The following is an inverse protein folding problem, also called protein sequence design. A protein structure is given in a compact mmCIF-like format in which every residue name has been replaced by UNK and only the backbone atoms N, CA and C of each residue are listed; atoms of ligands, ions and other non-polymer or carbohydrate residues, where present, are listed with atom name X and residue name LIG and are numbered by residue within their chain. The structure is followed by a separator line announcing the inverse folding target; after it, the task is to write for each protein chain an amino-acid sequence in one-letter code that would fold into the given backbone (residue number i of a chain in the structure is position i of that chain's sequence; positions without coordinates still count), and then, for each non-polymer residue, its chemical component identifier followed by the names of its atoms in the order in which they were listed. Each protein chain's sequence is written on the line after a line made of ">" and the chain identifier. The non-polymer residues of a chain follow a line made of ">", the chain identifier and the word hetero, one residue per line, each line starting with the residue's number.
data_IF_905938312025
#
_entry.id   IF_905938312025
#
_cell.length_a   1.000
_cell.length_b   1.000
_cell.length_c   1.000
_cell.angle_alpha   90.00
_cell.angle_beta   90.00
_cell.angle_gamma   90.00
#
_symmetry.space_group_name_H-M   'P 1'
#
loop_
_entity.id
_entity.type
_entity.pdbx_description
1 polymer ?
#
# COMPACT_ATOMS: atom_id res chain seq x y z
N UNK A 1 28.36 1.24 18.55
CA UNK A 1 27.43 -0.06 18.18
C UNK A 1 26.05 0.42 19.16
N UNK A 2 25.43 1.09 18.53
CA UNK A 2 23.86 1.60 18.97
C UNK A 2 23.06 0.42 19.49
N UNK A 3 23.43 -0.03 21.41
CA UNK A 3 22.36 -0.88 21.44
C UNK A 3 21.07 -0.99 20.76
N UNK A 4 20.39 -2.19 20.07
CA UNK A 4 19.35 -1.62 19.84
C UNK A 4 18.28 -2.16 21.13
N UNK A 5 17.95 -1.07 21.70
CA UNK A 5 16.83 -1.58 22.82
C UNK A 5 15.63 -2.66 22.26
N UNK A 6 15.52 -3.76 22.41
CA UNK A 6 14.20 -4.59 22.58
C UNK A 6 12.80 -3.71 22.43
N UNK A 7 12.54 -3.72 21.35
CA UNK A 7 10.73 -3.06 21.59
C UNK A 7 9.92 -3.64 22.10
N UNK A 8 9.83 -2.81 23.02
CA UNK A 8 9.17 -2.94 24.31
C UNK A 8 7.24 -3.83 24.05
N UNK A 9 6.87 -4.54 24.61
CA UNK A 9 5.14 -4.82 24.14
C UNK A 9 4.47 -3.74 23.12
N UNK A 10 4.89 -4.32 21.60
CA UNK A 10 3.90 -3.60 21.03
C UNK A 10 2.43 -3.90 21.23
N UNK A 11 1.71 -2.70 21.67
CA UNK A 11 0.03 -3.20 21.21
C UNK A 11 -0.39 -2.82 19.87
N UNK A 12 -0.34 -3.67 19.18
CA UNK A 12 -0.32 -3.46 17.78
C UNK A 12 -2.29 -3.20 17.68
N UNK A 13 -2.99 -3.62 18.57
CA UNK A 13 -4.65 -2.95 18.54
C UNK A 13 -4.33 -1.57 18.52
N UNK A 14 -3.73 -1.40 19.60
CA UNK A 14 -3.96 0.29 20.32
C UNK A 14 -3.46 0.78 19.05
N UNK A 15 -1.83 0.36 18.80
CA UNK A 15 -1.34 1.37 17.26
C UNK A 15 -2.21 1.49 15.73
N UNK A 16 -3.27 0.12 15.50
CA UNK A 16 -4.42 0.64 14.71
C UNK A 16 -5.57 1.42 15.07
N UNK A 17 -5.80 1.52 16.14
CA UNK A 17 -7.10 2.26 16.74
C UNK A 17 -6.88 3.67 16.46
N UNK A 18 -5.74 4.04 17.34
CA UNK A 18 -4.99 5.27 16.84
C UNK A 18 -4.68 6.07 15.95
N UNK A 19 -4.20 4.87 15.02
CA UNK A 19 -4.32 5.55 13.42
C UNK A 19 -5.98 5.60 12.74
N UNK A 20 -6.83 4.57 13.16
CA UNK A 20 -7.79 4.86 12.55
C UNK A 20 -8.54 6.00 12.63
N UNK A 21 -8.44 6.15 14.35
CA UNK A 21 -8.97 7.50 14.78
C UNK A 21 -8.36 8.90 14.46
N UNK A 22 -7.30 8.82 13.46
CA UNK A 22 -6.25 9.87 12.85
C UNK A 22 -6.84 10.70 11.57
N UNK A 23 -6.31 11.74 11.31
CA UNK A 23 -6.51 12.43 10.02
C UNK A 23 -5.59 11.60 8.94
N UNK A 24 -4.51 10.96 9.53
CA UNK A 24 -3.35 10.38 8.69
C UNK A 24 -4.30 9.13 7.66
N UNK A 25 -5.15 8.60 8.04
CA UNK A 25 -6.03 7.60 7.17
C UNK A 25 -6.95 8.43 6.60
N UNK A 26 -7.30 8.52 5.03
CA UNK A 26 -8.55 8.77 4.53
C UNK A 26 -8.96 7.58 4.16
N UNK A 27 -10.25 7.01 4.27
CA UNK A 27 -11.22 5.75 3.78
C UNK A 27 -11.42 6.22 2.51
N UNK A 28 -11.40 5.53 1.65
CA UNK A 28 -11.51 5.24 0.04
C UNK A 28 -12.79 4.69 0.12
N UNK A 29 -13.17 3.29 1.13
CA UNK A 29 -14.36 2.72 0.26
C UNK A 29 -14.59 1.87 1.25
N UNK A 30 -15.78 1.51 2.23
CA UNK A 30 -15.89 0.39 3.27
C UNK A 30 -17.14 -0.86 2.27
N UNK A 31 -16.92 -1.60 2.35
CA UNK A 31 -17.45 -3.14 1.84
C UNK A 31 -17.93 -3.68 3.41
N UNK A 32 -19.46 -3.97 2.89
CA UNK A 32 -20.15 -4.89 3.54
C UNK A 32 -20.91 -5.63 2.83
N UNK A 33 -21.64 -7.20 3.69
CA UNK A 33 -21.82 -8.27 2.99
C UNK A 33 -23.21 -8.18 1.86
N UNK A 34 -23.66 -6.98 2.38
CA UNK A 34 -24.87 -6.33 1.56
C UNK A 34 -24.64 -5.51 0.61
N UNK A 35 -23.32 -4.84 0.08
CA UNK A 35 -23.05 -4.61 -0.75
C UNK A 35 -23.00 -4.55 -1.86
N UNK A 36 -23.03 -3.90 -3.15
CA UNK A 36 -22.64 -4.17 -4.67
C UNK A 36 -21.57 -4.16 -4.90
N UNK A 37 -20.84 -3.99 -5.84
CA UNK A 37 -19.96 -4.10 -6.62
C UNK A 37 -19.71 -2.47 -7.27
N UNK A 38 -20.77 -2.13 -7.42
CA UNK A 38 -21.29 -0.88 -8.63
C UNK A 38 -20.82 -0.17 -7.56
N UNK A 39 -21.60 -0.46 -6.06
CA UNK A 39 -21.82 1.20 -5.13
C UNK A 39 -20.28 0.70 -4.50
N UNK A 40 -19.44 0.02 -4.20
CA UNK A 40 -18.37 -0.26 -3.53
C UNK A 40 -17.26 0.80 -5.03
N UNK A 41 -17.46 0.52 -5.63
CA UNK A 41 -17.09 1.05 -7.31
C UNK A 41 -16.99 2.71 -7.58
N UNK A 42 -18.20 3.24 -7.01
CA UNK A 42 -18.56 4.80 -6.98
C UNK A 42 -18.06 5.49 -6.11
N UNK A 43 -18.23 4.45 -4.66
CA UNK A 43 -17.22 5.42 -3.26
C UNK A 43 -15.35 5.73 -3.98
N UNK A 44 -14.86 4.41 -4.75
CA UNK A 44 -13.27 4.88 -5.22
C UNK A 44 -13.78 6.01 -6.18
N UNK A 45 -14.36 5.68 -7.12
CA UNK A 45 -14.72 7.09 -7.59
C UNK A 45 -14.81 8.31 -7.44
N UNK A 46 -15.83 8.14 -6.17
CA UNK A 46 -15.95 9.65 -5.62
C UNK A 46 -15.09 10.11 -4.69
N UNK A 47 -14.18 9.14 -4.02
CA UNK A 47 -12.94 9.43 -3.37
C UNK A 47 -11.54 9.82 -4.19
N UNK A 48 -12.07 9.21 -5.28
CA UNK A 48 -10.88 9.60 -6.30
C UNK A 48 -11.04 11.21 -6.94
N UNK A 49 -11.99 11.71 -6.93
CA UNK A 49 -12.45 13.17 -7.57
C UNK A 49 -12.33 14.09 -5.91
N UNK A 50 -12.84 13.68 -4.89
CA UNK A 50 -12.08 14.26 -3.93
C UNK A 50 -10.86 14.37 -3.30
N UNK A 51 -10.14 14.06 -3.63
CA UNK A 51 -8.46 13.98 -3.26
C UNK A 51 -7.88 14.59 -4.73
N UNK A 52 -8.66 15.16 -5.97
CA UNK A 52 -7.80 15.10 -7.11
C UNK A 52 -6.42 14.24 -7.33
N UNK A 53 -6.98 12.79 -7.40
CA UNK A 53 -5.99 11.90 -7.88
C UNK A 53 -5.85 11.87 -9.77
N UNK A 54 -5.25 12.79 -9.47
CA UNK A 54 -5.13 12.75 -11.18
C UNK A 54 -4.19 11.45 -11.86
N UNK A 55 -5.41 10.30 -12.44
CA UNK A 55 -5.12 9.12 -13.29
C UNK A 55 -4.26 9.42 -14.55
N UNK A 56 -3.49 10.77 -14.90
CA UNK A 56 -2.71 11.26 -15.80
C UNK A 56 -1.22 9.61 -16.22
N UNK A 57 -1.26 9.38 -17.55
CA UNK A 57 -0.33 8.46 -17.86
C UNK A 57 0.90 8.88 -17.46
N UNK A 58 1.21 7.61 -16.40
CA UNK A 58 2.56 7.20 -16.32
C UNK A 58 3.65 8.85 -15.99
N UNK A 59 3.56 9.50 -15.11
CA UNK A 59 4.31 10.53 -14.98
C UNK A 59 5.61 10.06 -14.62
N UNK A 60 6.76 9.77 -14.79
CA UNK A 60 8.24 9.25 -14.43
C UNK A 60 8.68 10.33 -12.75
N UNK A 61 8.18 10.63 -12.89
CA UNK A 61 7.81 12.03 -11.64
C UNK A 61 6.70 11.53 -10.56
N UNK A 62 5.76 10.45 -10.52
CA UNK A 62 4.35 10.11 -9.64
C UNK A 62 4.89 9.43 -8.69
N UNK A 63 5.08 9.50 -7.56
CA UNK A 63 5.04 8.89 -6.22
C UNK A 63 3.86 8.27 -6.02
N UNK A 64 4.32 6.98 -5.30
CA UNK A 64 3.32 5.36 -5.15
C UNK A 64 2.50 6.66 -4.15
N UNK A 65 1.77 6.00 -3.85
CA UNK A 65 0.67 6.11 -2.55
C UNK A 65 0.89 4.58 -1.52
N UNK A 66 0.47 4.95 -0.26
CA UNK A 66 0.28 3.55 0.24
C UNK A 66 -1.11 3.19 0.90
N UNK A 67 -1.77 2.39 0.95
CA UNK A 67 -2.42 1.74 1.84
C UNK A 67 -2.90 0.65 2.58
N UNK A 68 -4.05 0.33 3.60
CA UNK A 68 -4.56 -0.24 4.48
C UNK A 68 -5.30 -1.01 3.98
N UNK A 69 -5.64 -2.65 4.14
CA UNK A 69 -6.98 -3.03 4.05
C UNK A 69 -6.94 -3.22 5.99
N UNK A 70 -8.33 -3.11 5.86
CA UNK A 70 -8.74 -3.62 7.58
C UNK A 70 -10.41 -4.09 7.20
N UNK A 71 -9.92 -5.35 7.94
CA UNK A 71 -10.93 -6.33 8.32
C UNK A 71 -11.88 -6.17 9.77
N UNK A 72 -13.06 -6.25 10.08
CA UNK A 72 -14.04 -6.46 10.72
C UNK A 72 -14.81 -7.59 11.15
N UNK A 73 -14.78 -8.66 11.85
CA UNK A 73 -16.18 -9.78 12.10
C UNK A 73 -17.51 -8.78 11.85
N UNK A 74 -17.68 -7.70 12.72
CA UNK A 74 -18.43 -6.82 12.30
C UNK A 74 -18.41 -5.50 13.02
N UNK A 75 -19.09 -4.50 12.54
CA UNK A 75 -18.71 -2.97 12.73
C UNK A 75 -18.09 -2.68 13.86
N UNK A 76 -18.65 -3.12 15.09
CA UNK A 76 -18.29 -3.06 16.30
C UNK A 76 -17.34 -3.70 17.15
N UNK A 77 -16.55 -4.89 16.65
CA UNK A 77 -15.77 -5.76 16.35
C UNK A 77 -14.35 -4.77 16.08
N UNK A 78 -13.44 -5.35 16.36
CA UNK A 78 -11.56 -5.06 17.05
C UNK A 78 -11.55 -5.05 15.46
N UNK A 79 -10.65 -3.90 14.91
CA UNK A 79 -10.21 -3.84 13.53
C UNK A 79 -8.80 -4.97 13.41
N UNK A 80 -8.79 -5.50 12.44
CA UNK A 80 -7.18 -5.82 12.22
C UNK A 80 -7.23 -5.06 10.71
N UNK A 81 -5.47 -5.36 10.52
CA UNK A 81 -4.64 -4.58 9.64
C UNK A 81 -4.60 -6.54 8.89
N UNK A 82 -5.28 -6.29 7.20
CA UNK A 82 -5.25 -7.52 6.84
C UNK A 82 -4.13 -7.46 5.89
N UNK A 83 -3.89 -6.43 5.17
CA UNK A 83 -2.54 -6.42 3.90
C UNK A 83 -2.53 -4.97 4.07
N UNK A 84 -1.21 -4.39 4.03
CA UNK A 84 -1.00 -3.02 3.43
C UNK A 84 -0.22 -3.41 2.06
N UNK A 85 -0.48 -2.23 1.53
CA UNK A 85 0.03 -1.98 -0.02
C UNK A 85 0.58 -1.04 -0.76
N UNK A 86 1.04 -0.44 -1.87
CA UNK A 86 1.60 0.75 -2.53
C UNK A 86 1.38 0.09 -3.91
N UNK A 87 0.33 1.51 -4.19
CA UNK A 87 0.33 1.68 -5.85
C UNK A 87 0.94 3.03 -6.57
N UNK A 88 1.03 2.82 -7.68
CA UNK A 88 1.26 4.31 -8.76
C UNK A 88 -0.19 4.68 -8.75
N UNK A 89 -1.22 3.54 -9.44
CA UNK A 89 -2.53 3.97 -9.32
C UNK A 89 -3.37 3.02 -8.47
N UNK A 90 -3.43 3.85 -7.65
CA UNK A 90 -4.26 3.46 -5.90
C UNK A 90 -5.82 2.83 -6.39
N UNK A 91 -6.21 3.79 -7.14
CA UNK A 91 -7.63 3.70 -7.74
C UNK A 91 -7.40 2.62 -8.38
N UNK A 92 -6.92 2.29 -9.35
CA UNK A 92 -6.92 1.07 -10.32
C UNK A 92 -6.72 0.03 -9.93
N UNK A 93 -5.46 0.05 -8.63
CA UNK A 93 -5.33 -1.39 -7.82
C UNK A 93 -6.60 -2.09 -6.73
N UNK A 94 -7.08 -1.31 -6.21
CA UNK A 94 -8.53 -1.16 -5.30
C UNK A 94 -9.44 -1.57 -6.30
N UNK A 95 -10.07 -0.97 -7.48
CA UNK A 95 -11.19 -1.23 -8.19
C UNK A 95 -10.72 -2.92 -8.52
N UNK A 96 -9.81 -3.32 -8.93
CA UNK A 96 -9.24 -4.17 -9.55
C UNK A 96 -9.37 -5.27 -7.66
N UNK A 97 -9.13 -5.27 -6.54
CA UNK A 97 -9.17 -5.68 -5.86
C UNK A 97 -10.80 -6.05 -5.51
N UNK A 98 -11.33 -5.16 -5.15
CA UNK A 98 -12.88 -4.89 -5.47
C UNK A 98 -13.36 -5.71 -6.46
N UNK A 99 -13.35 -5.47 -7.67
CA UNK A 99 -13.92 -6.60 -8.71
C UNK A 99 -13.26 -8.30 -8.46
N UNK A 100 -12.30 -8.54 -7.38
CA UNK A 100 -11.99 -9.96 -7.81
C UNK A 100 -13.14 -10.18 -6.10
N UNK A 101 -13.04 -9.59 -5.08
CA UNK A 101 -13.67 -9.76 -4.22
C UNK A 101 -15.57 -10.34 -4.55
N UNK A 102 -15.89 -9.89 -5.65
CA UNK A 102 -17.52 -10.02 -6.11
C UNK A 102 -17.32 -10.99 -7.11
N UNK A 103 -16.29 -11.27 -7.86
CA UNK A 103 -16.29 -12.10 -8.85
C UNK A 103 -16.71 -13.90 -8.27
N UNK A 104 -17.52 -14.35 -8.98
CA UNK A 104 -17.74 -15.39 -9.05
C UNK A 104 -17.62 -16.68 -9.60
N UNK A 105 -16.10 -16.54 -10.37
CA UNK A 105 -15.94 -17.60 -11.69
C UNK A 105 -13.95 -17.66 -12.03
N UNK A 106 -13.39 -17.13 -10.97
CA UNK A 106 -11.81 -17.04 -10.93
C UNK A 106 -11.05 -17.73 -10.27
N UNK A 107 -10.51 -18.97 -10.47
CA UNK A 107 -10.14 -20.10 -9.96
C UNK A 107 -8.61 -19.62 -8.76
N UNK A 108 -8.24 -17.85 -9.34
CA UNK A 108 -7.30 -17.68 -9.22
C UNK A 108 -6.95 -16.39 -7.88
N UNK A 109 -8.51 -16.61 -7.66
CA UNK A 109 -8.83 -15.09 -6.93
C UNK A 109 -9.72 -15.78 -5.27
N UNK A 110 -8.74 -16.41 -4.86
CA UNK A 110 -9.22 -16.92 -3.25
C UNK A 110 -9.19 -15.88 -2.45
N UNK A 111 -8.06 -15.05 -1.99
CA UNK A 111 -7.82 -14.45 -1.70
C UNK A 111 -8.77 -12.90 -0.81
N UNK A 112 -8.94 -12.34 -1.91
CA UNK A 112 -9.39 -11.39 -1.42
C UNK A 112 -11.40 -11.63 -1.42
N UNK A 113 -11.46 -12.81 -2.16
CA UNK A 113 -13.27 -13.62 -1.77
C UNK A 113 -13.21 -13.91 -0.38
N UNK A 114 -12.21 -14.42 0.19
CA UNK A 114 -12.24 -15.63 0.95
C UNK A 114 -12.15 -14.26 2.43
N UNK A 115 -11.75 -13.13 2.32
CA UNK A 115 -11.26 -12.27 2.97
C UNK A 115 -12.71 -11.51 3.76
N UNK A 116 -13.60 -11.61 2.18
CA UNK A 116 -15.15 -10.77 2.73
C UNK A 116 -16.44 -11.95 2.87
N UNK A 117 -15.58 -13.00 2.76
CA UNK A 117 -16.15 -13.94 3.24
C UNK A 117 -16.26 -13.64 5.09
N UNK A 118 -15.05 -14.05 4.86
CA UNK A 118 -14.80 -13.92 6.95
C UNK A 118 -15.33 -12.75 7.65
N UNK A 119 -14.82 -12.06 6.83
CA UNK A 119 -15.26 -9.91 7.85
C UNK A 119 -16.18 -9.83 7.32
N UNK A 120 -17.11 -9.12 8.13
CA UNK A 120 -18.51 -8.47 7.85
C UNK A 120 -18.20 -7.48 7.09
N UNK A 121 -16.99 -6.90 7.57
CA UNK A 121 -16.75 -4.99 7.02
C UNK A 121 -15.05 -5.02 6.58
N UNK A 122 -15.01 -5.14 5.34
CA UNK A 122 -13.65 -4.46 4.85
C UNK A 122 -13.59 -3.33 4.91
N UNK A 123 -12.50 -2.75 4.72
CA UNK A 123 -12.56 -1.06 4.73
C UNK A 123 -10.73 -0.65 4.22
N UNK A 124 -10.91 0.11 3.44
CA UNK A 124 -9.72 0.35 2.49
C UNK A 124 -9.36 1.77 2.91
N UNK A 125 -8.30 2.35 3.31
CA UNK A 125 -7.84 3.83 3.87
C UNK A 125 -6.72 3.81 3.00
N UNK A 126 -6.39 5.37 2.54
CA UNK A 126 -4.78 5.47 1.92
C UNK A 126 -4.42 6.34 3.08
N UNK A 127 -2.94 6.14 3.31
CA UNK A 127 -2.06 6.63 4.28
C UNK A 127 -1.27 7.54 4.03
N UNK A 128 -1.63 8.80 4.52
CA UNK A 128 -0.63 9.83 4.31
C UNK A 128 0.50 9.85 4.60
N UNK A 129 1.65 9.32 4.18
CA UNK A 129 2.56 9.14 3.97
C UNK A 129 3.04 9.94 5.25
N UNK A 130 3.67 11.80 3.93
CA UNK A 130 4.52 12.76 5.14
C UNK A 130 3.99 12.89 6.43
N UNK A 131 2.50 12.82 6.84
CA UNK A 131 2.01 12.48 8.43
C UNK A 131 2.14 11.88 9.18
N UNK A 132 2.44 10.40 8.24
CA UNK A 132 2.62 9.30 9.18
C UNK A 132 3.76 9.41 9.68
N UNK A 133 5.13 9.42 8.64
CA UNK A 133 6.41 9.42 8.61
C UNK A 133 6.70 10.46 9.89
N UNK A 134 6.26 12.05 9.64
CA UNK A 134 6.32 12.58 10.90
C UNK A 134 6.14 12.58 12.28
N UNK A 135 5.01 11.45 12.68
CA UNK A 135 3.99 11.23 13.43
C UNK A 135 4.65 10.13 14.41
N UNK A 136 4.87 9.15 13.52
CA UNK A 136 5.44 7.75 13.71
C UNK A 136 6.97 7.11 13.39
N UNK A 137 7.73 7.67 12.81
CA UNK A 137 9.31 7.70 12.17
C UNK A 137 10.12 7.83 13.66
N UNK A 138 10.79 6.73 13.77
CA UNK A 138 11.77 6.20 14.95
C UNK A 138 12.88 6.93 14.20
N UNK A 139 14.01 8.07 14.41
CA UNK A 139 14.84 8.10 13.58
C UNK A 139 16.29 7.05 13.71
N UNK A 140 16.26 6.10 14.57
CA UNK A 140 16.90 4.99 14.12
C UNK A 140 16.50 3.87 13.25
N UNK A 141 14.76 3.68 12.92
CA UNK A 141 14.54 3.66 11.78
C UNK A 141 14.59 4.22 9.92
N UNK A 142 14.70 5.24 10.87
CA UNK A 142 14.95 6.14 8.93
C UNK A 142 16.09 5.82 8.84
N UNK A 143 17.37 6.27 9.62
CA UNK A 143 19.49 5.77 9.33
C UNK A 143 19.43 4.39 8.70
N UNK A 144 18.41 3.59 9.35
CA UNK A 144 18.20 1.96 8.84
C UNK A 144 17.84 1.91 7.15
N UNK A 145 16.63 2.47 6.90
CA UNK A 145 15.88 2.02 5.45
C UNK A 145 16.46 3.23 4.70
N UNK A 146 17.44 4.32 5.18
CA UNK A 146 18.21 5.50 4.46
C UNK A 146 19.27 4.30 3.74
N UNK A 147 20.24 3.90 4.74
CA UNK A 147 21.16 3.00 4.46
C UNK A 147 20.78 2.26 3.67
N UNK A 148 19.60 0.98 3.37
CA UNK A 148 18.94 -0.17 2.28
C UNK A 148 19.18 0.90 1.33
N UNK A 149 18.46 2.13 1.72
CA UNK A 149 18.10 2.91 -0.16
C UNK A 149 19.27 3.33 -0.51
N UNK A 150 20.13 3.61 0.29
CA UNK A 150 21.78 3.43 -0.92
C UNK A 150 22.35 2.38 -1.36
N UNK A 151 21.83 1.08 -1.00
CA UNK A 151 22.33 -0.12 -1.31
C UNK A 151 21.63 -0.58 -2.73
N UNK A 152 20.33 -0.04 -2.79
CA UNK A 152 19.59 -0.19 -3.73
C UNK A 152 19.73 0.59 -4.81
N UNK A 153 20.11 2.21 -4.30
CA UNK A 153 20.67 3.08 -5.29
C UNK A 153 21.47 2.61 -5.95
N UNK A 154 22.50 2.28 -5.22
CA UNK A 154 23.97 2.25 -5.88
C UNK A 154 24.05 0.98 -6.93
N UNK A 155 22.94 -0.47 -6.25
CA UNK A 155 23.08 -1.46 -6.98
C UNK A 155 22.23 -1.18 -8.21
N UNK A 156 21.27 -0.49 -8.78
CA UNK A 156 20.41 -0.11 -9.64
C UNK A 156 21.63 0.62 -10.61
N UNK A 157 22.48 1.76 -10.27
CA UNK A 157 23.18 2.58 -10.96
C UNK A 157 24.10 1.86 -11.47
N UNK A 158 24.33 1.04 -10.75
CA UNK A 158 25.73 -0.04 -11.25
C UNK A 158 25.20 -1.28 -12.65
N UNK A 159 23.73 -1.57 -12.66
CA UNK A 159 23.07 -2.62 -13.56
C UNK A 159 23.18 -1.37 -14.52
N UNK A 160 22.41 -0.09 -14.38
CA UNK A 160 22.61 1.05 -15.03
C UNK A 160 23.67 0.99 -16.30
N UNK A 161 24.70 1.23 -15.50
CA UNK A 161 26.06 2.09 -15.65
C UNK A 161 26.62 0.97 -16.73
N UNK A 162 26.05 -0.39 -16.54
CA UNK A 162 27.21 -1.34 -17.11
C UNK A 162 25.98 -2.21 -18.03
N UNK A 163 25.25 -1.48 -18.24
CA UNK A 163 23.99 -2.36 -19.15
C UNK A 163 23.85 -3.59 -18.80
N UNK A 164 23.61 -3.95 -17.73
CA UNK A 164 23.58 -5.29 -16.85
C UNK A 164 22.75 -6.60 -17.15
N UNK A 165 23.60 -7.21 -18.53
CA UNK A 165 22.26 -7.98 -19.08
C UNK A 165 21.63 -8.90 -18.04
N UNK A 166 21.52 -9.51 -16.86
CA UNK A 166 21.69 -10.78 -15.93
C UNK A 166 21.50 -9.62 -14.80
N UNK A 167 20.39 -8.78 -14.50
CA UNK A 167 20.46 -8.37 -13.43
C UNK A 167 18.99 -9.06 -12.24
N UNK A 168 19.37 -9.37 -10.98
CA UNK A 168 18.74 -10.82 -10.02
C UNK A 168 17.76 -9.49 -9.65
N UNK A 169 16.80 -9.01 -10.41
CA UNK A 169 16.08 -7.79 -9.88
C UNK A 169 15.03 -8.29 -8.43
N UNK A 170 14.54 -9.91 -8.86
CA UNK A 170 13.23 -10.30 -7.98
C UNK A 170 14.18 -11.11 -6.94
N UNK A 171 15.57 -10.96 -6.44
CA UNK A 171 15.86 -11.27 -4.92
C UNK A 171 16.88 -9.92 -4.84
N UNK A 172 16.93 -8.95 -5.38
CA UNK A 172 17.72 -7.29 -4.90
C UNK A 172 16.21 -7.07 -4.05
N UNK A 173 16.18 -6.30 -2.89
CA UNK A 173 15.63 -5.52 -2.26
C UNK A 173 15.07 -4.22 -2.80
N UNK A 174 15.63 -3.87 -4.18
CA UNK A 174 15.11 -2.92 -5.02
C UNK A 174 13.95 -3.52 -5.99
N UNK A 175 12.70 -2.27 -6.41
CA UNK A 175 11.47 -2.70 -6.28
C UNK A 175 11.95 -2.70 -8.28
N UNK A 176 11.43 -3.08 -9.24
CA UNK A 176 11.48 -3.07 -10.63
C UNK A 176 11.28 -2.02 -11.21
N UNK A 177 10.23 -1.24 -10.43
CA UNK A 177 10.10 0.30 -10.74
C UNK A 177 10.73 0.81 -10.43
N UNK A 178 11.66 1.22 -9.52
CA UNK A 178 13.03 2.22 -9.16
C UNK A 178 13.67 2.41 -10.10
N UNK A 179 14.17 0.82 -11.30
CA UNK A 179 15.19 0.71 -12.19
C UNK A 179 14.12 1.73 -13.31
N UNK A 180 13.10 1.61 -13.54
CA UNK A 180 11.98 1.91 -14.99
C UNK A 180 12.21 3.89 -14.63
N UNK A 181 12.49 4.10 -13.30
CA UNK A 181 12.32 5.55 -13.72
C UNK A 181 13.93 5.92 -13.72
N UNK A 182 15.00 5.10 -13.84
CA UNK A 182 16.49 5.44 -13.83
C UNK A 182 16.74 5.10 -15.26
N UNK A 183 15.89 4.42 -16.08
CA UNK A 183 15.90 4.29 -17.76
C UNK A 183 15.67 6.06 -18.20
N UNK A 184 16.39 6.23 -18.81
CA UNK A 184 15.80 7.50 -19.58
C UNK A 184 14.92 7.33 -20.65
N UNK A 185 13.37 7.92 -20.98
CA UNK A 185 12.63 7.63 -22.09
C UNK A 185 13.32 7.77 -23.59
N UNK A 186 13.42 6.37 -23.51
CA UNK A 186 13.98 5.67 -25.10
C UNK A 186 14.08 6.76 -25.91
N UNK A 187 15.07 7.51 -26.65
CA UNK A 187 15.07 8.04 -28.33
C UNK A 187 14.86 6.62 -29.36
#
# INVERSE_FOLDING_TARGET
>A
MAKIKPIKDIDFQKNLNDLLGSDILKEICKIKCENTAEEILNQIDEYGKNENIDVEESNNKQSGRVWILVGRENIDLVPISLQVGQSLDILKEIKLDVKEMFSENNEKSLFYRDLKEKYGCLEFHELLIDQYLEKYACENVKEVVYEMAKEFYAEALVAYNTYSRNWGFYNSGMDKRAYFRILPDNK
#
